data_IF_707260437123
#
_entry.id   IF_707260437123
#
_cell.length_a   1.000
_cell.length_b   1.000
_cell.length_c   1.000
_cell.angle_alpha   90.00
_cell.angle_beta   90.00
_cell.angle_gamma   90.00
#
_symmetry.space_group_name_H-M   'P 1'
#
loop_
_entity.id
_entity.type
_entity.pdbx_description
1 polymer ?
#
# COMPACT_ATOMS: atom_id res chain seq x y z
N UNK A 1 -17.98 -4.57 1.76
CA UNK A 1 -17.03 -5.31 0.38
C UNK A 1 -17.72 -5.99 -0.76
N UNK A 2 -17.67 -6.11 -1.78
CA UNK A 2 -18.26 -7.26 -2.62
C UNK A 2 -18.07 -8.41 -2.68
N UNK A 3 -16.98 -8.88 -2.19
CA UNK A 3 -16.60 -9.66 -1.88
C UNK A 3 -16.50 -10.32 -0.24
N UNK A 4 -17.60 -11.42 0.01
CA UNK A 4 -17.32 -11.09 1.68
C UNK A 4 -15.68 -11.89 2.22
N UNK A 5 -15.13 -12.34 1.46
CA UNK A 5 -13.75 -12.78 1.70
C UNK A 5 -12.73 -11.91 2.08
N UNK A 6 -13.52 -10.70 1.73
CA UNK A 6 -12.19 -9.82 1.37
C UNK A 6 -12.21 -9.32 2.98
N UNK A 7 -11.08 -9.11 3.59
CA UNK A 7 -10.85 -8.37 4.78
C UNK A 7 -10.43 -7.12 4.42
N UNK A 8 -9.32 -6.86 3.85
CA UNK A 8 -8.91 -5.51 3.47
C UNK A 8 -8.21 -5.14 2.36
N UNK A 9 -8.29 -4.09 1.65
CA UNK A 9 -7.22 -3.71 0.41
C UNK A 9 -6.49 -2.75 0.87
N UNK A 10 -4.92 -2.68 -0.10
CA UNK A 10 -4.25 -1.60 0.31
C UNK A 10 -3.86 -1.49 -1.38
N UNK A 11 -3.99 -0.07 -1.80
CA UNK A 11 -3.50 -0.07 -2.97
C UNK A 11 -2.02 1.14 -3.19
N UNK A 12 -0.91 0.37 -3.91
CA UNK A 12 0.25 1.34 -4.17
C UNK A 12 0.21 1.53 -5.70
N UNK A 13 1.17 2.72 -6.19
CA UNK A 13 1.49 2.95 -7.35
C UNK A 13 1.64 1.81 -8.40
N UNK A 14 1.86 0.69 -7.85
CA UNK A 14 2.48 -0.66 -9.08
C UNK A 14 1.43 -1.91 -8.55
N UNK A 15 1.28 -1.80 -7.26
CA UNK A 15 0.77 -3.15 -6.50
C UNK A 15 -0.84 -2.60 -6.05
N UNK A 16 -1.78 -4.03 -5.64
CA UNK A 16 -2.71 -4.31 -4.91
C UNK A 16 -2.22 -5.43 -4.08
N UNK A 17 -2.11 -4.93 -2.86
CA UNK A 17 -2.18 -5.90 -1.77
C UNK A 17 -4.05 -6.44 -1.42
N UNK A 18 -4.04 -7.73 -1.65
CA UNK A 18 -5.57 -8.36 -0.94
C UNK A 18 -5.36 -9.02 0.20
N UNK A 19 -5.99 -8.34 1.53
CA UNK A 19 -5.93 -9.20 2.90
C UNK A 19 -7.50 -10.16 2.98
N UNK A 20 -7.18 -11.17 2.88
CA UNK A 20 -8.67 -11.97 3.21
C UNK A 20 -8.27 -12.95 4.28
N UNK A 21 -9.41 -13.07 4.56
CA UNK A 21 -10.15 -13.96 5.58
C UNK A 21 -9.64 -15.02 5.37
N UNK A 22 -9.67 -15.53 7.13
CA UNK A 22 -9.19 -17.64 7.09
C UNK A 22 -10.00 -17.90 6.29
N UNK A 23 -11.53 -17.67 6.28
CA UNK A 23 -12.46 -19.14 5.82
C UNK A 23 -12.48 -19.11 4.18
N UNK A 24 -11.46 -18.38 3.59
CA UNK A 24 -11.84 -18.40 2.29
C UNK A 24 -9.77 -18.87 1.79
N UNK A 25 -9.68 -19.87 0.74
CA UNK A 25 -8.77 -20.50 0.13
C UNK A 25 -8.28 -19.76 -1.15
N UNK A 26 -6.79 -18.98 -1.39
CA UNK A 26 -6.49 -18.43 -2.43
C UNK A 26 -6.96 -18.92 -3.77
N UNK A 27 -6.68 -20.03 -3.68
CA UNK A 27 -7.06 -20.87 -5.72
C UNK A 27 -8.18 -21.24 -5.75
N UNK A 28 -9.31 -20.37 -4.86
CA UNK A 28 -11.01 -20.77 -4.87
C UNK A 28 -11.10 -19.34 -5.21
N UNK A 29 -10.41 -18.10 -5.25
CA UNK A 29 -10.99 -16.38 -4.92
C UNK A 29 -10.27 -15.70 -5.88
N UNK A 30 -8.67 -16.37 -6.45
CA UNK A 30 -7.70 -15.65 -7.20
C UNK A 30 -8.50 -15.42 -8.77
N UNK A 31 -8.90 -16.41 -9.32
CA UNK A 31 -9.10 -15.79 -10.45
C UNK A 31 -10.55 -15.37 -10.43
N UNK A 32 -11.21 -15.06 -9.91
CA UNK A 32 -12.57 -14.20 -9.69
C UNK A 32 -12.20 -12.88 -9.73
N UNK A 33 -11.33 -12.48 -8.47
CA UNK A 33 -10.77 -11.45 -8.30
C UNK A 33 -10.43 -10.78 -9.51
N UNK A 34 -9.34 -11.22 -10.05
CA UNK A 34 -8.32 -10.87 -11.48
C UNK A 34 -9.71 -10.86 -12.32
N UNK A 35 -10.25 -11.86 -12.63
CA UNK A 35 -11.42 -10.75 -14.01
C UNK A 35 -12.50 -9.50 -13.11
N UNK A 36 -12.69 -9.69 -12.09
CA UNK A 36 -13.15 -8.57 -11.95
C UNK A 36 -12.14 -7.60 -11.68
N UNK A 37 -11.13 -7.37 -11.35
CA UNK A 37 -10.30 -6.05 -11.50
C UNK A 37 -9.80 -5.56 -13.05
N UNK A 38 -9.44 -6.86 -13.89
CA UNK A 38 -9.65 -6.51 -15.14
C UNK A 38 -10.24 -6.03 -15.83
N UNK A 39 -11.89 -6.42 -15.82
CA UNK A 39 -13.00 -5.99 -16.39
C UNK A 39 -13.25 -4.62 -15.72
N UNK A 40 -13.12 -4.33 -14.75
CA UNK A 40 -13.38 -2.92 -13.90
C UNK A 40 -12.13 -1.92 -14.90
N UNK A 41 -10.82 -2.52 -14.80
CA UNK A 41 -9.74 -1.14 -15.74
C UNK A 41 -10.67 -1.79 -17.37
N UNK A 42 -10.64 -2.58 -17.74
CA UNK A 42 -10.77 -2.60 -19.02
C UNK A 42 -12.19 -1.88 -19.83
N UNK A 43 -13.14 -1.98 -18.75
CA UNK A 43 -14.81 -0.70 -19.19
C UNK A 43 -14.26 1.11 -18.96
N UNK A 44 -12.96 1.14 -17.88
CA UNK A 44 -11.99 2.49 -18.32
C UNK A 44 -12.87 3.13 -16.91
N UNK A 45 -13.23 2.41 -15.81
CA UNK A 45 -13.99 3.08 -14.72
C UNK A 45 -12.80 3.61 -13.61
N UNK A 46 -13.11 4.83 -13.12
CA UNK A 46 -12.48 5.24 -12.10
C UNK A 46 -12.04 4.82 -11.08
N UNK A 47 -10.43 4.42 -10.96
CA UNK A 47 -9.97 3.56 -10.31
C UNK A 47 -10.21 4.03 -8.71
N UNK A 48 -9.41 5.43 -9.23
CA UNK A 48 -9.54 6.40 -7.56
C UNK A 48 -9.81 7.77 -8.26
N UNK A 49 -10.92 7.95 -6.98
CA UNK A 49 -11.77 9.60 -6.65
C UNK A 49 -10.88 10.26 -6.48
N UNK A 50 -11.48 11.84 -7.55
CA UNK A 50 -10.56 12.63 -7.32
C UNK A 50 -10.09 13.65 -5.90
N UNK A 51 -11.39 13.04 -5.14
CA UNK A 51 -10.75 13.48 -3.80
C UNK A 51 -9.58 12.82 -3.01
N UNK A 52 -9.70 11.71 -3.04
CA UNK A 52 -8.22 10.96 -3.04
C UNK A 52 -6.98 11.37 -3.17
N UNK A 53 -7.06 11.75 -4.44
CA UNK A 53 -5.88 12.68 -4.89
C UNK A 53 -5.46 13.54 -4.17
N UNK A 54 -6.38 14.03 -3.82
CA UNK A 54 -6.38 15.75 -2.48
C UNK A 54 -5.55 15.09 -1.59
N UNK A 55 -6.27 13.59 -1.36
CA UNK A 55 -5.40 13.54 0.57
C UNK A 55 -4.24 12.63 -0.13
N UNK A 56 -4.11 12.09 -0.88
CA UNK A 56 -3.05 11.60 -1.16
C UNK A 56 -1.83 12.75 -1.24
N UNK A 57 -1.89 13.81 -1.86
CA UNK A 57 -1.07 14.86 -2.15
C UNK A 57 -0.91 15.64 -0.45
N UNK A 58 -1.90 15.81 0.36
CA UNK A 58 -1.60 16.20 1.50
C UNK A 58 -0.78 14.93 2.45
N UNK A 59 -1.06 13.89 2.38
CA UNK A 59 -0.18 12.99 2.98
C UNK A 59 1.04 12.63 2.15
N UNK A 60 1.71 13.29 1.32
CA UNK A 60 3.00 13.12 0.98
C UNK A 60 3.80 14.57 1.52
N UNK A 61 2.70 15.98 1.64
CA UNK A 61 3.62 16.76 2.34
C UNK A 61 3.54 16.70 3.65
N UNK A 62 2.98 15.99 4.28
CA UNK A 62 2.97 16.01 5.44
C UNK A 62 4.00 14.80 5.95
N UNK A 63 4.22 13.40 5.11
CA UNK A 63 5.32 12.99 4.75
C UNK A 63 6.82 13.34 5.07
N UNK A 64 6.58 14.82 4.07
CA UNK A 64 7.66 15.27 3.81
C UNK A 64 8.27 16.32 4.94
N UNK A 65 7.51 17.07 5.63
CA UNK A 65 7.63 17.68 6.97
C UNK A 65 7.85 16.61 7.93
N UNK A 66 7.16 15.70 8.50
CA UNK A 66 7.63 14.86 9.37
C UNK A 66 8.89 13.92 9.22
N UNK A 67 9.44 13.57 7.97
CA UNK A 67 11.01 13.80 7.39
C UNK A 67 12.04 14.51 7.94
N UNK A 68 11.37 15.63 7.56
CA UNK A 68 12.56 16.82 7.95
C UNK A 68 12.53 17.10 9.38
N UNK A 69 11.29 16.96 10.45
CA UNK A 69 11.62 16.85 11.58
C UNK A 69 12.59 15.72 12.43
N UNK A 70 12.66 14.87 11.69
CA UNK A 70 13.30 13.51 12.04
C UNK A 70 14.98 14.05 12.59
N UNK A 71 15.55 13.26 13.35
CA UNK A 71 16.81 13.12 13.81
C UNK A 71 17.67 12.90 13.09
N UNK A 72 19.49 13.17 13.13
CA UNK A 72 19.81 12.07 11.46
C UNK A 72 20.01 10.83 11.67
N UNK A 73 19.79 10.48 12.44
CA UNK A 73 20.17 8.74 12.80
C UNK A 73 18.40 8.19 12.34
N UNK A 74 17.32 8.60 12.54
CA UNK A 74 16.31 7.96 11.93
C UNK A 74 16.07 8.83 10.47
N UNK A 75 16.74 9.99 10.28
CA UNK A 75 16.42 10.16 8.46
C UNK A 75 17.41 9.00 7.74
N UNK A 76 18.59 8.79 8.25
CA UNK A 76 18.99 7.52 7.87
C UNK A 76 18.74 6.28 7.72
N UNK A 77 17.74 5.99 8.57
CA UNK A 77 16.79 4.72 8.58
C UNK A 77 15.90 4.66 7.69
N UNK A 78 14.93 5.76 7.64
CA UNK A 78 14.05 5.85 6.69
C UNK A 78 14.59 5.83 5.42
N UNK A 79 16.24 6.75 5.28
CA UNK A 79 16.31 6.50 3.56
C UNK A 79 16.97 5.35 2.76
N UNK A 80 17.80 4.24 4.36
CA UNK A 80 17.70 2.94 4.13
C UNK A 80 16.99 2.24 3.70
N UNK A 81 15.57 2.13 4.30
CA UNK A 81 14.02 1.76 4.58
C UNK A 81 13.36 2.10 2.44
N UNK A 82 13.60 3.11 2.32
CA UNK A 82 12.92 3.53 1.16
C UNK A 82 13.61 3.00 0.14
N UNK A 83 15.10 2.71 0.24
CA UNK A 83 15.83 3.08 -1.27
C UNK A 83 16.20 1.41 -1.30
N UNK A 84 16.08 0.66 -0.11
CA UNK A 84 16.62 -0.83 -0.16
C UNK A 84 15.76 -1.46 0.33
N UNK A 85 14.63 -1.76 1.54
CA UNK A 85 14.15 -2.69 1.85
C UNK A 85 12.45 -2.50 1.68
N UNK A 86 11.90 -1.45 1.11
CA UNK A 86 10.92 -1.37 0.54
C UNK A 86 10.35 -2.17 -0.20
N UNK A 87 10.87 -1.63 -1.46
CA UNK A 87 10.99 -2.07 -3.00
C UNK A 87 11.20 -3.95 -2.60
N UNK A 88 11.96 -4.83 -1.87
CA UNK A 88 11.80 -6.13 -1.48
C UNK A 88 10.60 -6.50 -1.16
N UNK A 89 10.33 -5.82 -0.01
CA UNK A 89 8.86 -6.29 0.92
C UNK A 89 7.73 -5.67 -0.20
N UNK A 90 7.33 -4.81 -0.98
CA UNK A 90 6.23 -4.55 -1.96
C UNK A 90 6.49 -5.59 -2.78
N UNK A 91 7.81 -6.42 -3.64
CA UNK A 91 8.23 -7.44 -4.49
C UNK A 91 7.04 -8.65 -3.92
N UNK A 92 7.52 -9.00 -2.13
CA UNK A 92 6.62 -9.98 -1.54
C UNK A 92 4.77 -10.02 -1.29
N UNK A 93 4.42 -8.16 -1.28
CA UNK A 93 3.02 -8.03 -1.24
C UNK A 93 3.14 -7.15 -0.15
N UNK A 94 3.72 -6.76 0.92
CA UNK A 94 3.89 -6.20 1.88
C UNK A 94 4.05 -4.66 1.66
N UNK A 95 3.98 -4.01 2.80
CA UNK A 95 4.48 -2.88 2.65
C UNK A 95 5.11 -2.31 4.09
N UNK A 96 6.18 -1.41 4.43
CA UNK A 96 6.90 -1.58 5.46
C UNK A 96 7.25 0.22 5.58
N UNK A 97 6.64 0.79 6.83
CA UNK A 97 6.88 2.21 7.15
C UNK A 97 7.62 2.35 8.60
N UNK A 98 8.50 3.31 8.58
CA UNK A 98 8.84 3.78 9.84
C UNK A 98 8.37 4.50 11.15
N UNK A 99 8.44 4.00 11.85
CA UNK A 99 7.48 4.34 13.15
C UNK A 99 8.14 5.41 14.29
N UNK A 100 9.49 4.81 14.89
CA UNK A 100 10.24 5.58 15.37
C UNK A 100 11.68 4.86 15.95
N UNK A 101 12.71 5.64 16.18
CA UNK A 101 14.14 4.97 16.47
C UNK A 101 14.15 5.64 18.01
N UNK A 102 14.47 4.62 18.91
CA UNK A 102 15.34 5.38 20.47
C UNK A 102 16.82 4.53 20.24
N UNK A 103 17.72 5.83 20.75
CA UNK A 103 19.14 5.26 21.24
C UNK A 103 18.72 4.81 22.62
N UNK A 104 18.66 3.58 23.23
CA UNK A 104 19.37 3.59 24.62
C UNK A 104 20.16 4.38 25.87
#
# INVERSE_FOLDING_TARGET
FHFPFVKSVFLDENYVSITKYDVAEWQDITIQLREFIKDYIEKGKEIVKSEALETLQKTTKQIDSNFEALDDVSKQIVNILEEYVKPAVASDGGNIQFISYNSA
#
